data_IF_659446933721
#
_entry.id   IF_659446933721
#
_cell.length_a   1.000
_cell.length_b   1.000
_cell.length_c   1.000
_cell.angle_alpha   90.00
_cell.angle_beta   90.00
_cell.angle_gamma   90.00
#
_symmetry.space_group_name_H-M   'P 1'
#
loop_
_entity.id
_entity.type
_entity.pdbx_description
1 polymer ?
#
# COMPACT_ATOMS: atom_id res chain seq x y z
N UNK A 1 -15.07 -34.66 -48.82
CA UNK A 1 -14.34 -33.69 -47.92
C UNK A 1 -14.72 -33.38 -47.17
N UNK A 2 -14.62 -33.94 -46.08
CA UNK A 2 -14.80 -33.61 -44.89
C UNK A 2 -14.46 -32.44 -44.32
N UNK A 3 -14.30 -31.26 -44.01
CA UNK A 3 -13.35 -30.11 -43.88
C UNK A 3 -13.35 -30.24 -41.83
N UNK A 4 -11.77 -30.63 -41.48
CA UNK A 4 -11.79 -30.66 -40.24
C UNK A 4 -12.06 -29.58 -39.31
N UNK A 5 -12.44 -29.28 -38.40
CA UNK A 5 -12.65 -27.85 -37.85
C UNK A 5 -11.29 -27.45 -37.50
N UNK A 6 -10.97 -26.82 -37.18
CA UNK A 6 -9.77 -25.65 -36.93
C UNK A 6 -9.55 -26.35 -35.20
N UNK A 7 -8.04 -26.38 -35.15
CA UNK A 7 -7.73 -27.21 -34.26
C UNK A 7 -7.93 -26.18 -33.30
N UNK A 8 -8.57 -26.29 -31.69
CA UNK A 8 -8.84 -25.29 -30.80
C UNK A 8 -7.15 -24.82 -30.04
N UNK A 9 -6.83 -23.74 -29.93
CA UNK A 9 -5.32 -23.31 -29.98
C UNK A 9 -5.15 -23.93 -28.50
N UNK A 10 -4.14 -24.83 -28.17
CA UNK A 10 -4.33 -24.96 -26.55
C UNK A 10 -3.96 -23.83 -26.26
N UNK A 11 -4.95 -24.07 -25.09
CA UNK A 11 -5.11 -23.11 -23.76
C UNK A 11 -3.49 -22.14 -23.54
N UNK A 12 -3.15 -20.84 -24.02
CA UNK A 12 -1.84 -20.61 -23.81
C UNK A 12 -1.67 -20.68 -22.55
N UNK A 13 -0.91 -21.64 -22.07
CA UNK A 13 -0.30 -21.02 -20.31
C UNK A 13 0.06 -19.77 -19.83
N UNK A 14 -0.54 -19.14 -19.12
CA UNK A 14 0.54 -17.78 -18.28
C UNK A 14 1.45 -17.75 -18.41
N UNK A 15 2.35 -17.42 -19.93
CA UNK A 15 3.59 -17.54 -20.50
C UNK A 15 4.17 -16.25 -20.93
N UNK A 16 5.25 -15.99 -21.15
CA UNK A 16 5.97 -14.65 -21.20
C UNK A 16 5.05 -13.52 -21.62
N UNK A 17 4.91 -12.18 -20.59
CA UNK A 17 4.18 -11.51 -20.78
C UNK A 17 3.86 -10.73 -22.18
N UNK A 18 2.82 -10.46 -22.83
CA UNK A 18 2.88 -9.82 -23.81
C UNK A 18 3.28 -8.41 -23.58
N UNK A 19 3.30 -8.32 -25.46
CA UNK A 19 3.93 -7.08 -25.40
C UNK A 19 3.29 -5.82 -24.91
N UNK A 20 2.26 -5.86 -24.77
CA UNK A 20 1.23 -4.64 -23.66
C UNK A 20 1.45 -4.98 -22.35
N UNK A 21 1.63 -5.91 -21.79
CA UNK A 21 2.29 -6.51 -20.43
C UNK A 21 3.10 -5.72 -19.66
N UNK A 22 3.67 -5.70 -20.73
CA UNK A 22 5.60 -5.54 -20.80
C UNK A 22 5.54 -4.07 -20.51
N UNK A 23 4.42 -3.29 -21.67
CA UNK A 23 4.85 -1.78 -21.80
C UNK A 23 4.25 -0.89 -20.63
N UNK A 24 3.01 -1.72 -20.04
CA UNK A 24 2.29 -0.94 -18.78
C UNK A 24 3.06 -1.17 -17.94
N UNK A 25 3.98 -2.29 -17.22
CA UNK A 25 4.83 -2.41 -16.60
C UNK A 25 6.06 -1.13 -16.76
N UNK A 26 6.29 -1.44 -18.12
CA UNK A 26 7.82 -0.48 -18.12
C UNK A 26 7.28 0.79 -17.94
N UNK A 27 5.95 1.76 -18.14
CA UNK A 27 5.08 3.19 -18.26
C UNK A 27 5.03 3.16 -16.60
N UNK A 28 4.12 1.96 -15.66
CA UNK A 28 4.17 2.10 -14.54
C UNK A 28 5.55 2.23 -13.63
N UNK A 29 6.75 1.63 -13.91
CA UNK A 29 7.64 1.64 -13.17
C UNK A 29 8.56 2.96 -13.81
N UNK A 30 8.79 3.59 -14.53
CA UNK A 30 8.90 4.54 -14.92
C UNK A 30 8.37 5.58 -14.32
N UNK A 31 7.24 5.97 -14.97
CA UNK A 31 6.22 6.96 -14.30
C UNK A 31 5.84 6.84 -12.78
N UNK A 32 5.22 5.96 -11.75
CA UNK A 32 5.20 5.75 -10.25
C UNK A 32 6.61 6.25 -10.17
N UNK A 33 7.85 5.46 -10.55
CA UNK A 33 8.63 5.64 -9.88
C UNK A 33 9.89 7.09 -9.76
N UNK A 34 9.42 7.39 -11.34
CA UNK A 34 9.85 9.41 -11.21
C UNK A 34 8.92 10.01 -10.23
N UNK A 35 7.74 9.95 -9.91
CA UNK A 35 6.75 10.46 -9.27
C UNK A 35 7.52 10.42 -7.77
N UNK A 36 7.53 8.90 -6.94
CA UNK A 36 7.94 8.61 -5.82
C UNK A 36 9.53 8.89 -5.46
N UNK A 37 10.54 9.35 -6.66
CA UNK A 37 11.69 9.41 -6.56
C UNK A 37 11.76 10.98 -6.31
N UNK A 38 10.48 11.79 -6.84
CA UNK A 38 10.79 13.10 -6.74
C UNK A 38 10.24 13.31 -5.17
N UNK A 39 8.66 12.84 -4.94
CA UNK A 39 8.53 13.19 -3.38
C UNK A 39 10.00 12.21 -2.33
N UNK A 40 10.60 11.18 -2.82
CA UNK A 40 11.83 11.01 -1.72
C UNK A 40 12.65 11.85 -2.02
N UNK A 41 12.86 12.58 -2.39
CA UNK A 41 14.34 14.14 -2.84
C UNK A 41 13.69 15.22 -2.03
N UNK A 42 11.89 15.59 -2.88
CA UNK A 42 11.90 16.65 -1.89
C UNK A 42 11.10 16.52 -0.72
N UNK A 43 10.94 15.55 -0.06
CA UNK A 43 10.25 15.55 1.07
C UNK A 43 11.49 15.85 2.14
N UNK A 44 11.24 17.26 3.18
CA UNK A 44 12.33 17.54 4.36
C UNK A 44 12.66 16.22 5.12
N UNK A 45 13.69 16.01 6.09
CA UNK A 45 13.99 14.80 6.59
C UNK A 45 12.77 15.37 8.11
N UNK A 46 12.53 14.20 8.03
CA UNK A 46 11.46 13.82 9.17
C UNK A 46 10.80 14.39 8.85
N UNK A 47 9.55 15.09 7.78
CA UNK A 47 8.66 15.66 8.22
C UNK A 47 7.63 14.39 7.02
N UNK A 48 8.18 13.33 6.94
CA UNK A 48 6.82 12.14 6.43
C UNK A 48 6.38 11.39 7.78
N UNK A 49 5.05 11.45 7.51
CA UNK A 49 4.67 10.57 8.90
C UNK A 49 5.40 9.55 9.46
N UNK A 50 5.63 9.79 10.59
CA UNK A 50 6.78 8.50 11.14
C UNK A 50 7.67 7.76 10.92
N UNK A 51 7.90 8.62 9.75
CA UNK A 51 9.55 8.26 9.05
C UNK A 51 10.74 8.33 9.97
N UNK A 52 11.06 8.90 11.02
CA UNK A 52 11.86 9.09 11.77
C UNK A 52 11.93 7.58 12.89
N UNK A 53 11.06 7.15 13.25
CA UNK A 53 11.13 5.79 14.13
C UNK A 53 11.21 4.90 13.18
N UNK A 54 10.65 5.07 11.81
CA UNK A 54 10.86 3.35 10.84
C UNK A 54 12.28 3.55 10.39
N UNK A 55 12.84 4.66 10.28
CA UNK A 55 14.22 5.11 9.34
C UNK A 55 15.57 4.49 10.73
N UNK A 56 15.00 4.45 12.08
CA UNK A 56 16.08 4.44 12.89
C UNK A 56 15.76 2.35 13.21
N UNK A 57 14.39 2.04 13.04
CA UNK A 57 13.86 1.25 12.89
C UNK A 57 14.78 -0.01 11.91
N UNK A 58 15.14 0.67 10.74
CA UNK A 58 15.39 -0.03 9.60
C UNK A 58 17.18 -0.11 10.08
N UNK A 59 17.12 0.83 9.84
CA UNK A 59 19.11 0.95 10.44
C UNK A 59 20.20 0.33 11.88
N UNK A 60 18.46 -0.02 12.84
CA UNK A 60 19.13 -1.35 14.04
C UNK A 60 18.78 -2.46 13.15
N UNK A 61 17.81 -2.59 12.33
CA UNK A 61 17.62 -4.53 11.98
C UNK A 61 18.69 -4.56 11.05
N UNK A 62 19.39 -3.89 10.39
CA UNK A 62 20.70 -3.98 9.55
C UNK A 62 21.78 -4.48 9.82
N UNK A 63 21.90 -4.16 11.29
CA UNK A 63 22.38 -4.14 12.24
C UNK A 63 22.31 -5.30 13.43
N UNK A 64 21.72 -6.14 13.45
CA UNK A 64 21.76 -7.28 13.71
C UNK A 64 20.51 -6.56 15.44
N UNK A 65 20.10 -5.77 15.25
CA UNK A 65 19.38 -4.93 16.71
C UNK A 65 18.06 -5.07 15.80
N UNK A 66 16.87 -6.68 16.13
CA UNK A 66 15.67 -6.59 15.85
C UNK A 66 14.88 -5.87 16.69
N UNK A 67 14.60 -5.63 17.92
CA UNK A 67 13.51 -5.26 18.60
C UNK A 67 13.98 -4.28 19.42
N UNK A 68 15.60 -3.74 19.49
CA UNK A 68 16.11 -2.86 20.87
C UNK A 68 15.45 -3.01 21.77
N UNK A 69 16.24 -2.17 22.71
CA UNK A 69 15.85 -2.14 24.54
C UNK A 69 14.50 -1.45 25.07
N UNK A 70 13.79 -2.24 26.23
CA UNK A 70 12.53 -2.39 26.74
C UNK A 70 12.96 -0.46 27.39
N UNK A 71 11.54 0.49 26.70
CA UNK A 71 11.29 1.80 27.12
C UNK A 71 10.21 1.90 28.55
N UNK A 72 9.98 2.63 29.32
CA UNK A 72 8.86 3.14 29.97
C UNK A 72 7.68 2.87 29.50
N UNK A 73 7.36 3.57 27.92
CA UNK A 73 6.62 2.67 26.64
C UNK A 73 6.58 1.64 26.41
N UNK A 74 5.77 1.08 26.35
CA UNK A 74 5.67 -0.67 25.93
C UNK A 74 5.69 -0.31 24.24
N UNK A 75 5.43 0.58 23.74
CA UNK A 75 5.40 0.72 22.11
C UNK A 75 6.72 1.18 21.30
N UNK A 76 7.40 1.78 22.69
CA UNK A 76 8.55 2.80 22.15
C UNK A 76 9.91 1.70 22.53
N UNK A 77 11.01 1.78 21.78
CA UNK A 77 12.28 0.66 21.57
C UNK A 77 13.84 1.88 21.54
N UNK A 78 14.50 1.44 22.67
CA UNK A 78 16.18 2.24 22.25
C UNK A 78 16.76 1.69 21.49
N UNK A 79 16.95 2.30 20.22
CA UNK A 79 17.87 1.67 19.42
C UNK A 79 19.26 2.24 19.25
N UNK A 80 20.10 1.54 18.26
CA UNK A 80 21.93 1.82 18.24
C UNK A 80 21.63 2.37 17.19
N UNK A 81 22.02 3.65 16.27
CA UNK A 81 22.21 3.77 15.05
C UNK A 81 23.11 5.05 14.39
N UNK A 82 23.43 5.05 13.33
CA UNK A 82 24.07 6.62 13.08
C UNK A 82 23.59 7.37 13.10
N UNK A 83 24.56 8.36 13.78
CA UNK A 83 23.87 9.96 14.22
C UNK A 83 23.13 10.50 13.12
N UNK A 84 23.48 10.63 11.81
CA UNK A 84 22.62 11.37 10.79
C UNK A 84 21.71 10.58 10.31
N UNK A 85 21.69 9.14 10.72
CA UNK A 85 19.83 8.88 10.92
C UNK A 85 19.00 9.04 11.60
N UNK A 86 19.84 9.03 13.14
CA UNK A 86 19.40 9.61 14.11
C UNK A 86 18.52 11.18 14.15
N UNK A 87 19.07 11.58 13.34
CA UNK A 87 19.20 13.01 13.02
C UNK A 87 17.39 13.13 12.19
N UNK A 88 17.21 12.15 11.63
CA UNK A 88 15.62 12.31 11.46
C UNK A 88 14.71 12.34 12.12
N UNK A 89 14.81 12.25 13.37
CA UNK A 89 13.86 12.72 14.40
C UNK A 89 14.10 14.37 15.28
N UNK A 90 14.86 14.77 15.12
CA UNK A 90 15.05 16.37 15.53
C UNK A 90 14.75 16.87 14.76
N UNK A 91 15.18 16.70 13.16
CA UNK A 91 14.65 17.49 12.12
C UNK A 91 13.22 17.66 11.72
N UNK A 92 12.05 16.96 12.42
CA UNK A 92 10.57 16.66 12.64
C UNK A 92 10.32 17.78 13.09
N UNK A 93 10.79 18.89 13.00
CA UNK A 93 10.50 20.19 13.38
C UNK A 93 9.32 20.90 13.64
N UNK A 94 9.02 20.56 12.38
CA UNK A 94 7.48 20.95 11.45
C UNK A 94 6.58 20.23 12.37
N UNK A 95 6.84 19.26 12.57
CA UNK A 95 5.52 18.67 12.98
C UNK A 95 4.55 18.66 13.73
N UNK A 96 3.40 18.71 12.92
CA UNK A 96 1.63 19.00 13.34
C UNK A 96 1.52 20.73 13.09
N UNK A 97 2.77 21.19 12.73
CA UNK A 97 2.54 22.73 12.52
C UNK A 97 2.83 23.16 10.99
N UNK A 98 1.90 23.05 10.01
CA UNK A 98 1.23 23.12 8.77
C UNK A 98 1.87 24.09 8.18
N UNK A 99 2.17 24.91 9.16
CA UNK A 99 2.32 26.93 8.92
C UNK A 99 3.95 26.91 8.60
N UNK A 100 4.82 25.79 9.71
CA UNK A 100 6.08 25.90 9.75
C UNK A 100 7.28 25.40 8.81
N UNK A 101 7.85 25.68 8.23
CA UNK A 101 8.35 25.28 7.10
C UNK A 101 9.98 24.82 7.42
N UNK A 102 10.52 23.68 6.84
CA UNK A 102 11.93 23.12 7.85
C UNK A 102 12.99 23.45 8.08
N UNK A 103 13.25 24.89 7.93
CA UNK A 103 13.98 26.01 8.15
C UNK A 103 14.18 25.95 9.84
N UNK A 104 13.50 25.04 10.73
CA UNK A 104 13.62 24.92 12.04
C UNK A 104 14.10 24.00 12.64
N UNK A 105 14.85 22.89 11.42
CA UNK A 105 15.65 21.69 12.01
C UNK A 105 17.13 22.43 12.19
N UNK A 106 17.56 21.72 13.52
CA UNK A 106 18.94 21.88 13.83
C UNK A 106 19.72 21.62 12.72
N UNK A 107 21.50 22.01 12.58
CA UNK A 107 22.20 21.64 11.60
C UNK A 107 22.41 20.37 11.61
N UNK A 108 22.42 19.64 10.11
CA UNK A 108 22.61 17.68 9.76
C UNK A 108 24.11 17.75 10.76
N UNK A 109 24.11 16.53 11.00
CA UNK A 109 25.83 16.10 11.82
C UNK A 109 27.02 16.03 10.74
N UNK A 110 27.67 16.88 10.79
CA UNK A 110 29.03 16.90 9.59
C UNK A 110 29.97 15.77 9.62
N UNK A 111 30.86 15.39 8.68
CA UNK A 111 31.79 14.70 8.48
C UNK A 111 31.52 13.26 9.67
N UNK A 112 32.28 12.75 9.92
CA UNK A 112 32.40 11.83 10.84
C UNK A 112 31.66 11.42 11.94
N UNK A 113 30.86 12.34 12.36
CA UNK A 113 30.35 12.79 13.40
C UNK A 113 28.39 12.17 13.32
N UNK A 114 28.56 12.34 11.78
CA UNK A 114 27.11 11.62 11.14
C UNK A 114 27.21 9.82 11.52
N UNK A 115 28.54 9.31 11.72
CA UNK A 115 28.56 7.90 11.80
C UNK A 115 28.79 7.05 12.98
N UNK A 116 29.01 8.27 13.78
CA UNK A 116 28.79 7.59 15.05
C UNK A 116 27.58 7.52 15.55
N UNK A 117 27.86 6.18 16.27
CA UNK A 117 26.27 5.00 16.70
C UNK A 117 26.31 5.94 18.08
N UNK A 118 25.07 6.33 17.92
CA UNK A 118 24.20 7.08 19.12
C UNK A 118 22.79 6.30 19.36
N UNK A 119 22.55 6.53 20.72
CA UNK A 119 21.25 6.23 21.59
C UNK A 119 20.03 6.90 21.37
N UNK A 120 19.09 6.16 20.53
CA UNK A 120 18.05 6.93 20.08
C UNK A 120 16.28 5.64 20.03
N UNK A 121 15.48 6.56 19.98
CA UNK A 121 13.82 5.49 20.11
C UNK A 121 13.52 5.89 19.23
N UNK A 122 12.63 4.19 18.93
CA UNK A 122 11.55 4.41 17.40
C UNK A 122 10.32 3.70 18.23
N UNK A 123 9.18 4.43 17.79
CA UNK A 123 7.98 3.46 18.26
C UNK A 123 7.69 2.57 17.18
N UNK A 124 8.62 1.91 16.06
CA UNK A 124 8.75 0.62 15.42
C UNK A 124 9.38 -0.18 15.85
N UNK A 125 9.48 -0.40 16.78
CA UNK A 125 10.56 -1.45 17.57
C UNK A 125 9.87 -2.50 17.31
N UNK A 126 8.52 -2.84 17.79
CA UNK A 126 8.02 -3.80 17.81
C UNK A 126 7.33 -4.47 16.20
N UNK A 127 7.75 -3.72 14.96
CA UNK A 127 7.21 -4.49 13.90
C UNK A 127 8.25 -4.96 13.42
N UNK A 128 7.27 -6.05 12.40
CA UNK A 128 7.79 -6.87 11.57
C UNK A 128 9.55 -6.29 11.14
N UNK A 129 10.86 -7.59 11.02
CA UNK A 129 11.98 -6.87 10.34
C UNK A 129 11.83 -6.64 9.20
N UNK A 130 10.90 -7.43 8.28
CA UNK A 130 11.15 -7.97 6.60
C UNK A 130 11.05 -6.60 5.93
N UNK A 131 10.60 -5.58 5.92
CA UNK A 131 10.56 -4.42 5.33
C UNK A 131 12.06 -3.92 5.93
N UNK A 132 11.99 -3.41 7.03
CA UNK A 132 13.02 -2.85 7.11
C UNK A 132 14.61 -3.40 6.55
N UNK A 133 15.11 -4.58 6.70
CA UNK A 133 15.69 -5.28 6.35
C UNK A 133 16.07 -5.26 4.73
N UNK A 134 14.87 -4.84 3.71
CA UNK A 134 14.75 -4.24 2.56
C UNK A 134 15.00 -3.23 2.47
N UNK A 135 15.09 -1.89 3.38
CA UNK A 135 15.42 -0.74 2.90
C UNK A 135 16.08 0.01 4.06
N UNK A 136 16.95 -0.89 4.78
CA UNK A 136 18.07 -0.35 5.74
C UNK A 136 19.68 -0.54 5.44
N UNK A 137 19.79 -1.02 4.19
CA UNK A 137 20.99 -1.47 4.36
C UNK A 137 21.49 -0.51 3.39
N UNK A 138 21.13 0.92 2.47
CA UNK A 138 22.41 1.90 2.50
C UNK A 138 22.87 2.34 3.20
N UNK A 139 22.22 2.47 4.54
CA UNK A 139 23.40 2.90 5.90
C UNK A 139 24.18 1.79 6.32
N UNK A 140 24.46 1.36 5.54
CA UNK A 140 25.39 -0.27 5.59
C UNK A 140 26.82 0.33 5.09
N UNK A 141 26.51 0.85 3.64
CA UNK A 141 27.55 1.43 2.69
C UNK A 141 27.29 2.86 2.63
N UNK A 142 26.95 3.43 3.56
CA UNK A 142 27.20 5.06 3.40
C UNK A 142 26.86 5.81 5.01
N UNK A 143 26.98 4.59 5.97
CA UNK A 143 26.95 5.05 7.35
C UNK A 143 25.94 6.03 7.84
N UNK A 144 25.80 7.18 8.25
CA UNK A 144 24.79 7.92 8.66
C UNK A 144 25.08 8.92 8.05
N UNK A 145 25.54 9.12 6.50
CA UNK A 145 25.60 10.18 5.66
C UNK A 145 24.16 10.88 5.46
N UNK A 146 23.60 11.72 4.55
CA UNK A 146 22.74 12.00 3.92
C UNK A 146 22.03 11.28 2.71
N UNK A 147 23.48 10.74 2.07
CA UNK A 147 23.23 9.83 1.19
C UNK A 147 22.74 8.55 1.67
N UNK A 148 22.89 8.15 2.88
CA UNK A 148 22.13 6.57 3.05
C UNK A 148 20.69 6.65 3.92
N UNK A 149 20.21 8.19 4.49
CA UNK A 149 18.99 9.05 4.39
C UNK A 149 18.20 8.24 3.30
N UNK A 150 18.79 9.49 2.32
CA UNK A 150 17.55 9.48 0.84
C UNK A 150 18.02 7.96 0.15
N UNK A 151 19.27 6.96 -0.14
CA UNK A 151 19.50 5.87 0.14
C UNK A 151 17.98 5.00 0.10
N UNK A 152 17.62 5.15 1.25
CA UNK A 152 16.71 4.40 2.55
C UNK A 152 15.18 4.49 1.55
N UNK A 153 15.11 6.01 1.54
CA UNK A 153 13.79 6.44 0.73
C UNK A 153 13.68 5.83 -0.78
N UNK A 154 14.75 5.93 -1.45
CA UNK A 154 15.12 5.37 -3.08
C UNK A 154 14.79 4.00 -3.04
N UNK A 155 15.16 3.23 -2.20
CA UNK A 155 14.98 1.85 -2.22
C UNK A 155 13.22 1.58 -1.32
N UNK A 156 12.74 2.40 -0.80
CA UNK A 156 11.63 1.89 0.08
C UNK A 156 10.49 2.31 -1.47
N UNK A 157 10.94 4.04 -2.68
CA UNK A 157 10.01 4.16 -3.60
C UNK A 157 10.56 2.68 -5.09
N UNK A 158 11.75 2.61 -4.96
CA UNK A 158 11.68 1.17 -6.53
C UNK A 158 11.01 0.19 -5.97
N UNK A 159 11.23 -0.22 -4.01
CA UNK A 159 10.68 -1.86 -3.93
C UNK A 159 8.51 -1.50 -4.23
N UNK A 160 8.37 -0.13 -3.74
CA UNK A 160 7.09 -0.18 -3.83
C UNK A 160 6.43 0.05 -5.57
N UNK A 161 7.48 0.40 -6.09
CA UNK A 161 7.14 0.84 -7.66
C UNK A 161 7.24 -0.33 -8.04
N UNK A 162 8.19 -1.76 -8.53
CA UNK A 162 7.70 -2.67 -8.79
C UNK A 162 7.15 -3.10 -8.56
N UNK A 163 6.57 -3.78 -7.45
CA UNK A 163 5.06 -4.05 -6.86
C UNK A 163 3.98 -3.74 -7.38
N UNK A 164 4.17 -2.25 -7.50
CA UNK A 164 2.40 -1.81 -8.21
C UNK A 164 2.59 -1.58 -9.56
N UNK A 165 3.70 -1.63 -10.45
CA UNK A 165 4.00 -1.70 -11.56
C UNK A 165 3.70 -3.17 -12.23
N UNK A 166 3.98 -4.26 -10.96
CA UNK A 166 3.83 -5.45 -11.13
C UNK A 166 1.91 -5.85 -11.02
N UNK A 167 1.40 -4.97 -10.43
CA UNK A 167 -0.02 -5.27 -10.23
C UNK A 167 -0.75 -4.62 -11.54
N UNK A 168 -0.30 -3.50 -12.41
CA UNK A 168 -0.58 -3.30 -12.88
C UNK A 168 -0.52 -3.77 -14.42
N UNK A 169 0.99 -4.48 -14.49
CA UNK A 169 1.37 -5.24 -15.80
C UNK A 169 0.29 -6.60 -15.50
N UNK A 170 0.11 -7.37 -14.53
CA UNK A 170 -1.25 -8.29 -14.26
C UNK A 170 -2.37 -7.85 -14.74
N UNK A 171 -2.93 -7.12 -13.80
CA UNK A 171 -4.52 -6.54 -14.25
C UNK A 171 -4.06 -5.96 -15.93
N UNK A 172 -3.50 -6.01 -17.20
CA UNK A 172 -2.85 -5.78 -18.26
C UNK A 172 -3.17 -7.01 -18.79
N UNK A 173 -3.01 -8.11 -18.54
CA UNK A 173 -3.82 -9.33 -18.79
C UNK A 173 -5.01 -10.12 -18.83
N UNK A 174 -5.85 -9.36 -18.15
CA UNK A 174 -7.65 -9.44 -17.94
C UNK A 174 -7.88 -9.60 -19.64
N UNK A 175 -8.91 -9.87 -19.99
CA UNK A 175 -9.55 -10.35 -20.91
C UNK A 175 -10.24 -8.40 -21.55
N UNK A 176 -10.56 -7.52 -20.51
CA UNK A 176 -11.07 -6.09 -20.32
C UNK A 176 -9.85 -5.32 -19.57
N UNK A 177 -8.50 -5.27 -19.98
CA UNK A 177 -7.82 -4.60 -19.45
C UNK A 177 -8.08 -3.11 -18.66
N UNK A 178 -8.67 -2.29 -20.06
CA UNK A 178 -8.43 -1.17 -19.58
C UNK A 178 -9.04 -0.01 -18.46
N UNK A 179 -10.02 -0.69 -17.87
CA UNK A 179 -10.57 -0.15 -16.64
C UNK A 179 -10.17 -0.74 -15.46
N UNK A 180 -9.65 -1.66 -14.98
CA UNK A 180 -9.03 -2.20 -14.02
C UNK A 180 -7.78 -1.58 -14.24
N UNK A 181 -7.32 -1.59 -15.22
CA UNK A 181 -5.45 -1.20 -15.16
C UNK A 181 -5.50 0.70 -14.69
N UNK A 182 -6.60 1.22 -15.75
CA UNK A 182 -6.67 3.04 -15.22
C UNK A 182 -7.31 3.07 -13.75
N UNK A 183 -8.33 2.48 -13.70
CA UNK A 183 -8.68 2.73 -12.11
C UNK A 183 -7.35 2.43 -10.79
N UNK A 184 -7.36 1.17 -11.12
CA UNK A 184 -6.08 0.83 -10.21
C UNK A 184 -5.20 2.18 -10.21
N UNK A 185 -4.57 2.35 -11.50
CA UNK A 185 -3.63 3.45 -11.07
C UNK A 185 -4.12 4.96 -10.36
N UNK A 186 -5.46 5.42 -11.07
CA UNK A 186 -6.43 5.93 -9.93
C UNK A 186 -6.18 6.17 -8.83
N UNK A 187 -6.05 4.66 -8.06
CA UNK A 187 -6.44 4.39 -6.96
C UNK A 187 -5.16 4.73 -6.43
N UNK A 188 -3.84 4.41 -7.24
CA UNK A 188 -1.92 4.94 -6.59
C UNK A 188 -2.67 6.79 -6.20
N UNK A 189 -3.23 6.84 -5.09
CA UNK A 189 -3.52 8.44 -4.84
C UNK A 189 -2.06 9.35 -4.91
N UNK A 190 -2.49 10.56 -4.75
CA UNK A 190 -0.75 11.64 -4.54
C UNK A 190 -0.60 10.88 -3.21
N UNK A 191 -1.30 10.92 -2.17
CA UNK A 191 -1.08 10.11 -0.59
C UNK A 191 0.19 8.72 -0.93
N UNK A 192 -0.15 7.65 -1.67
CA UNK A 192 0.74 6.59 -1.97
C UNK A 192 1.53 6.63 -2.71
N UNK A 193 1.48 8.00 -3.40
CA UNK A 193 2.91 8.38 -4.47
C UNK A 193 3.98 8.66 -2.95
N UNK A 194 3.67 9.82 -2.31
CA UNK A 194 4.21 9.72 -1.37
C UNK A 194 4.98 9.29 -0.09
N UNK A 195 3.77 8.15 0.18
CA UNK A 195 4.33 7.23 1.10
C UNK A 195 5.55 6.10 0.55
N UNK A 196 5.26 6.27 -0.65
CA UNK A 196 6.37 5.64 -1.54
C UNK A 196 8.02 5.69 -1.46
N UNK A 197 7.73 6.97 -2.00
CA UNK A 197 8.95 8.18 -1.87
C UNK A 197 9.54 8.16 -0.24
N UNK A 198 8.74 7.74 1.03
CA UNK A 198 9.28 7.71 2.12
C UNK A 198 9.77 6.34 2.71
N UNK A 199 10.29 6.14 4.09
CA UNK A 199 10.68 5.03 4.44
C UNK A 199 9.27 4.75 5.47
N UNK A 200 8.39 4.22 4.99
CA UNK A 200 7.38 3.54 5.67
C UNK A 200 6.38 2.21 5.24
N UNK A 201 6.41 1.52 6.33
CA UNK A 201 5.85 0.08 5.95
C UNK A 201 4.30 0.40 5.61
N UNK A 202 3.32 0.76 5.95
CA UNK A 202 2.37 1.15 5.01
C UNK A 202 2.73 1.36 3.48
N UNK A 203 3.13 2.31 3.08
CA UNK A 203 3.68 2.26 1.67
C UNK A 203 3.95 0.43 1.18
N UNK A 204 4.67 -0.25 1.74
CA UNK A 204 4.78 -1.32 1.33
C UNK A 204 3.83 -2.49 1.11
N UNK A 205 2.74 -2.17 2.51
CA UNK A 205 1.40 -3.16 2.66
C UNK A 205 0.78 -2.60 1.52
N UNK A 206 0.52 -1.56 0.87
CA UNK A 206 -0.60 -1.27 -0.43
C UNK A 206 -0.15 -1.32 -1.74
N UNK A 207 1.42 -1.58 -1.36
CA UNK A 207 1.88 -1.96 -2.84
C UNK A 207 2.29 -3.66 -3.28
N UNK A 208 2.04 -4.10 -1.91
CA UNK A 208 2.60 -5.88 -1.88
C UNK A 208 0.41 -6.40 -1.81
N UNK A 209 -0.18 -5.82 -1.44
CA UNK A 209 -1.46 -5.69 -1.04
C UNK A 209 -2.15 -5.32 -2.84
N UNK A 210 -2.01 -4.63 -3.68
CA UNK A 210 -2.25 -4.17 -5.06
C UNK A 210 -1.32 -5.33 -5.81
N UNK A 211 -0.23 -5.68 -5.52
CA UNK A 211 0.14 -7.25 -6.49
C UNK A 211 -0.37 -8.14 -6.13
N UNK A 212 -0.41 -8.48 -5.37
CA UNK A 212 -0.81 -10.07 -4.64
C UNK A 212 -2.31 -9.86 -5.23
N UNK A 213 -3.28 -9.05 -5.03
CA UNK A 213 -4.77 -8.52 -5.76
C UNK A 213 -4.96 -8.73 -6.51
N UNK A 214 -4.07 -7.98 -7.71
CA UNK A 214 -4.26 -8.56 -8.94
C UNK A 214 -3.59 -9.57 -9.90
N UNK A 215 -2.64 -10.19 -9.85
CA UNK A 215 -2.33 -10.93 -9.90
C UNK A 215 -2.99 -12.36 -9.47
N UNK A 216 -3.64 -12.13 -8.05
CA UNK A 216 -5.09 -13.46 -8.12
C UNK A 216 -6.33 -12.93 -8.66
N UNK A 217 -6.44 -11.53 -8.97
CA UNK A 217 -8.33 -11.65 -9.49
C UNK A 217 -7.66 -11.73 -11.19
N UNK A 218 -6.32 -11.87 -11.48
CA UNK A 218 -6.39 -11.72 -12.58
C UNK A 218 -6.21 -13.25 -12.94
N UNK A 219 -5.97 -14.36 -12.13
CA UNK A 219 -5.72 -15.80 -12.09
C UNK A 219 -7.08 -16.31 -12.19
N UNK A 220 -8.18 -15.92 -11.42
CA UNK A 220 -9.24 -16.42 -11.29
C UNK A 220 -10.09 -16.07 -12.14
N UNK A 221 -10.24 -14.61 -12.93
CA UNK A 221 -10.90 -14.22 -13.93
C UNK A 221 -10.60 -14.61 -15.38
N UNK A 222 -9.29 -15.24 -15.46
CA UNK A 222 -8.72 -15.44 -16.70
C UNK A 222 -8.99 -17.43 -16.69
N UNK A 223 -8.98 -17.87 -15.28
CA UNK A 223 -9.50 -19.91 -15.36
C UNK A 223 -8.37 -20.43 -15.90
N UNK A 224 -7.25 -19.80 -17.08
CA UNK A 224 -6.66 -20.88 -17.23
C UNK A 224 -5.39 -21.13 -16.72
N UNK A 225 -4.16 -22.20 -17.42
CA UNK A 225 -3.26 -22.55 -16.90
C UNK A 225 -2.66 -21.47 -15.84
N UNK A 226 -2.08 -21.76 -14.68
CA UNK A 226 -1.01 -20.75 -14.17
C UNK A 226 0.17 -21.37 -14.34
N UNK A 227 1.06 -20.41 -14.61
CA UNK A 227 2.43 -20.60 -14.69
C UNK A 227 3.39 -20.56 -12.96
N UNK A 228 4.36 -21.33 -13.27
CA UNK A 228 5.35 -20.95 -12.09
C UNK A 228 5.94 -19.95 -11.83
N UNK A 229 5.83 -18.79 -12.60
CA UNK A 229 6.06 -17.17 -12.98
C UNK A 229 4.77 -16.77 -11.68
N UNK A 230 4.02 -17.07 -12.21
CA UNK A 230 2.44 -16.61 -11.32
C UNK A 230 2.68 -17.37 -9.98
N UNK A 231 2.62 -18.53 -9.90
CA UNK A 231 2.84 -18.97 -8.17
C UNK A 231 3.84 -18.00 -7.76
N UNK A 232 5.47 -17.87 -8.49
CA UNK A 232 6.35 -17.29 -7.64
C UNK A 232 6.03 -15.82 -7.34
N UNK A 233 4.98 -14.86 -7.82
CA UNK A 233 4.97 -13.81 -7.67
C UNK A 233 3.83 -13.78 -6.47
N UNK A 234 2.39 -14.72 -6.73
CA UNK A 234 1.99 -14.48 -5.80
C UNK A 234 2.27 -15.40 -4.50
N UNK A 235 3.09 -15.84 -4.25
CA UNK A 235 3.76 -16.63 -2.87
C UNK A 235 5.28 -15.40 -2.46
N UNK A 236 5.29 -14.42 -3.21
CA UNK A 236 6.96 -13.14 -3.16
C UNK A 236 5.58 -12.01 -2.74
N UNK A 237 4.82 -11.90 -3.60
CA UNK A 237 4.09 -10.88 -3.09
C UNK A 237 3.01 -11.03 -1.52
N UNK A 238 2.25 -12.22 -1.31
CA UNK A 238 1.58 -12.45 -0.32
C UNK A 238 2.27 -12.83 0.79
N UNK A 239 3.64 -13.07 0.68
CA UNK A 239 4.40 -13.64 1.73
C UNK A 239 5.17 -12.36 2.20
N UNK A 240 5.41 -11.10 1.39
CA UNK A 240 5.40 -9.86 1.72
C UNK A 240 4.44 -9.15 2.42
N UNK A 241 3.17 -8.86 2.01
CA UNK A 241 2.76 -8.30 2.51
C UNK A 241 2.21 -8.71 3.96
N UNK A 242 1.97 -10.24 4.45
CA UNK A 242 1.64 -10.39 5.34
C UNK A 242 2.93 -9.57 6.80
N UNK A 243 4.14 -9.60 6.39
CA UNK A 243 4.92 -9.09 6.88
C UNK A 243 5.29 -7.45 6.76
N UNK A 244 4.38 -6.73 6.35
CA UNK A 244 4.16 -5.70 5.91
C UNK A 244 3.83 -4.48 7.43
N UNK A 245 2.71 -4.83 8.13
CA UNK A 245 2.41 -4.46 9.48
C UNK A 245 1.89 -5.58 10.28
N UNK A 246 1.59 -5.12 11.25
CA UNK A 246 1.02 -6.49 12.66
C UNK A 246 -0.84 -6.48 12.04
N UNK A 247 -1.43 -5.81 11.02
CA UNK A 247 -2.44 -5.91 10.54
C UNK A 247 -2.90 -6.25 9.05
N UNK A 248 -1.79 -6.28 8.22
CA UNK A 248 -1.13 -6.97 7.44
C UNK A 248 -1.98 -8.63 6.43
N UNK A 249 -2.28 -9.23 7.49
CA UNK A 249 -2.62 -10.68 7.57
C UNK A 249 -4.02 -10.65 7.30
N UNK A 250 -4.32 -9.88 7.47
CA UNK A 250 -6.41 -9.04 7.64
C UNK A 250 -6.46 -8.58 5.90
N UNK A 251 -5.85 -7.99 5.40
CA UNK A 251 -5.98 -7.30 4.33
C UNK A 251 -5.75 -8.47 3.04
N UNK A 252 -4.86 -9.61 3.51
CA UNK A 252 -4.53 -10.73 2.62
C UNK A 252 -5.71 -11.69 2.82
N UNK A 253 -6.25 -11.69 4.06
CA UNK A 253 -7.78 -12.66 3.90
C UNK A 253 -8.94 -11.38 3.30
N UNK A 254 -8.95 -10.46 3.51
CA UNK A 254 -10.36 -9.44 2.67
C UNK A 254 -10.19 -9.84 1.23
N UNK A 255 -8.52 -9.94 0.39
CA UNK A 255 -8.37 -9.99 -1.09
C UNK A 255 -8.85 -11.28 -1.17
N UNK A 256 -7.96 -12.59 -0.24
CA UNK A 256 -8.87 -13.93 -0.78
C UNK A 256 -10.50 -14.16 -1.15
N UNK A 257 -11.05 -13.59 0.43
CA UNK A 257 -12.08 -14.08 0.11
C UNK A 257 -13.46 -12.86 -0.55
N UNK A 258 -12.63 -11.87 -1.40
CA UNK A 258 -13.32 -10.70 -2.18
C UNK A 258 -12.81 -11.74 -3.38
N UNK A 259 -11.66 -11.99 -4.13
CA UNK A 259 -11.37 -12.70 -5.14
C UNK A 259 -12.11 -13.98 -5.23
N UNK A 260 -12.46 -14.65 -4.07
CA UNK A 260 -13.74 -15.94 -4.42
C UNK A 260 -15.01 -16.08 -4.92
N UNK A 261 -15.52 -14.71 -4.03
CA UNK A 261 -16.62 -14.29 -4.51
C UNK A 261 -17.03 -13.73 -5.69
N UNK A 262 -15.68 -13.25 -6.31
CA UNK A 262 -16.24 -12.02 -7.99
C UNK A 262 -16.45 -13.63 -8.62
N UNK A 263 -15.39 -14.84 -8.47
CA UNK A 263 -15.79 -15.92 -9.45
C UNK A 263 -16.81 -17.08 -9.24
N UNK A 264 -16.84 -17.04 -8.06
CA UNK A 264 -17.95 -18.22 -6.84
C UNK A 264 -16.77 -19.34 -6.62
N UNK A 265 -17.30 -19.58 -5.22
CA UNK A 265 -16.88 -21.06 -4.59
C UNK A 265 -16.40 -21.95 -5.25
N UNK A 266 -17.20 -22.65 -6.39
CA UNK A 266 -16.48 -23.61 -6.94
C UNK A 266 -15.03 -23.20 -8.13
N UNK A 267 -15.50 -22.30 -8.63
CA UNK A 267 -14.20 -21.89 -9.86
C UNK A 267 -12.97 -21.52 -8.64
N UNK A 268 -13.04 -20.66 -7.81
CA UNK A 268 -12.02 -20.15 -7.10
C UNK A 268 -11.18 -21.61 -6.48
N UNK A 269 -11.96 -22.53 -6.64
CA UNK A 269 -11.66 -23.98 -5.45
C UNK A 269 -10.96 -25.04 -6.38
N UNK A 270 -11.12 -24.98 -7.71
CA UNK A 270 -11.10 -25.11 -8.76
C UNK A 270 -9.22 -24.96 -9.30
N UNK A 271 -8.96 -23.39 -9.05
CA UNK A 271 -8.10 -22.57 -9.16
C UNK A 271 -6.83 -23.18 -8.02
N UNK A 272 -7.66 -23.05 -6.78
CA UNK A 272 -6.88 -23.00 -5.77
C UNK A 272 -6.16 -24.80 -5.81
N UNK A 273 -6.53 -25.65 -6.69
CA UNK A 273 -6.18 -26.77 -6.77
C UNK A 273 -5.21 -27.38 -7.38
N UNK A 274 -4.98 -26.19 -8.09
CA UNK A 274 -3.78 -26.12 -9.14
C UNK A 274 -2.28 -26.32 -8.25
N UNK A 275 -1.25 -27.44 -8.89
CA UNK A 275 -0.23 -27.28 -8.20
C UNK A 275 0.49 -26.18 -7.50
N UNK A 276 0.72 -25.44 -8.69
CA UNK A 276 1.34 -23.87 -9.10
C UNK A 276 0.38 -23.44 -7.74
N UNK A 277 -0.67 -22.75 -7.61
CA UNK A 277 -1.33 -21.88 -6.69
C UNK A 277 -1.08 -22.72 -5.26
N UNK A 278 -1.34 -24.02 -5.50
CA UNK A 278 -0.81 -25.05 -4.25
C UNK A 278 0.30 -23.97 -3.52
N UNK A 279 1.29 -24.49 -3.92
CA UNK A 279 2.86 -23.91 -3.72
C UNK A 279 2.88 -22.59 -3.49
N UNK A 280 2.07 -21.91 -3.87
CA UNK A 280 1.91 -20.49 -3.37
C UNK A 280 1.84 -20.26 -2.39
N UNK A 281 0.22 -21.04 -2.18
CA UNK A 281 -0.67 -20.89 -0.44
C UNK A 281 0.27 -21.60 0.31
N UNK A 282 0.51 -22.63 0.11
CA UNK A 282 1.90 -23.24 1.17
C UNK A 282 2.94 -22.01 1.92
N UNK A 283 3.58 -21.37 0.67
CA UNK A 283 4.47 -20.50 1.01
C UNK A 283 4.01 -19.34 1.67
N UNK A 284 2.61 -19.14 1.30
CA UNK A 284 1.84 -17.75 1.95
C UNK A 284 1.37 -18.32 3.17
N UNK A 285 0.85 -19.49 3.27
CA UNK A 285 0.54 -19.65 4.62
C UNK A 285 1.64 -19.45 5.81
N UNK A 286 2.69 -20.24 5.56
CA UNK A 286 3.88 -20.47 6.44
C UNK A 286 4.54 -18.89 6.81
N UNK A 287 4.09 -17.98 5.78
CA UNK A 287 4.95 -16.89 5.61
C UNK A 287 4.04 -16.18 6.49
N UNK A 288 2.62 -16.18 6.98
CA UNK A 288 1.68 -15.99 7.42
C UNK A 288 1.64 -16.24 8.99
N UNK A 289 1.83 -17.30 8.97
CA UNK A 289 2.09 -18.24 10.22
C UNK A 289 3.80 -17.10 10.92
N UNK A 290 4.73 -17.09 10.34
CA UNK A 290 5.52 -16.35 10.85
C UNK A 290 5.23 -15.25 11.31
N UNK A 291 4.79 -14.54 10.16
CA UNK A 291 4.11 -13.30 11.06
C UNK A 291 3.56 -13.09 11.69
N UNK A 292 2.31 -14.01 12.40
CA UNK A 292 1.55 -13.94 13.35
C UNK A 292 1.94 -14.49 14.88
N UNK A 293 2.92 -15.36 14.59
CA UNK A 293 4.20 -15.43 15.57
C UNK A 293 4.92 -14.23 16.20
N UNK A 294 5.20 -13.42 15.12
CA UNK A 294 5.85 -12.56 15.55
C UNK A 294 4.60 -11.40 15.98
N UNK A 295 4.13 -11.24 15.77
CA UNK A 295 3.03 -10.25 16.47
C UNK A 295 2.34 -10.93 18.01
N UNK A 296 2.61 -11.86 17.74
CA UNK A 296 2.08 -12.78 19.11
C UNK A 296 2.99 -12.35 20.16
N UNK A 297 4.63 -13.08 19.41
CA UNK A 297 5.56 -12.93 20.77
C UNK A 297 5.95 -11.65 21.46
N UNK A 298 5.91 -10.26 20.39
CA UNK A 298 6.02 -9.31 20.46
C UNK A 298 5.10 -8.10 21.02
N UNK A 299 3.66 -8.57 21.13
CA UNK A 299 2.49 -8.06 21.29
C UNK A 299 2.88 -6.73 20.58
N UNK A 300 2.66 -6.66 19.43
CA UNK A 300 2.76 -5.76 18.48
C UNK A 300 1.50 -5.14 18.39
N UNK A 301 0.39 -5.50 17.91
CA UNK A 301 -1.00 -5.22 18.54
C UNK A 301 -1.52 -4.47 19.33
N UNK A 302 -0.95 -5.00 21.23
CA UNK A 302 -1.53 -4.67 22.05
C UNK A 302 -0.77 -3.23 22.42
N UNK A 303 0.87 -3.10 22.09
CA UNK A 303 1.50 -2.26 22.59
C UNK A 303 1.28 -1.07 21.82
N UNK A 304 0.05 -0.54 21.13
CA UNK A 304 0.00 0.89 20.71
C UNK A 304 -0.41 1.88 21.71
N UNK A 305 0.40 2.67 21.80
CA UNK A 305 0.68 3.24 22.92
C UNK A 305 -0.65 4.31 23.21
N UNK A 306 -0.63 5.15 24.65
CA UNK A 306 -2.12 5.70 24.95
C UNK A 306 -2.50 7.15 24.44
N UNK A 307 -3.46 6.74 22.89
CA UNK A 307 -3.52 8.28 22.58
C UNK A 307 -4.82 9.04 23.14
N UNK A 308 -5.21 10.16 22.36
CA UNK A 308 -6.60 10.96 22.63
C UNK A 308 -7.69 9.56 22.77
N UNK A 309 -8.52 9.85 23.75
CA UNK A 309 -9.97 9.19 24.09
C UNK A 309 -9.61 7.64 24.52
N UNK A 310 -8.40 7.28 24.83
CA UNK A 310 -8.54 6.08 25.73
C UNK A 310 -9.23 5.98 26.35
N UNK A 311 -9.89 4.31 26.95
CA UNK A 311 -11.31 4.50 27.12
C UNK A 311 -12.25 4.49 26.95
N UNK A 312 -12.99 5.33 26.06
CA UNK A 312 -13.71 5.36 25.06
C UNK A 312 -14.39 3.55 25.20
N UNK A 313 -15.56 3.46 24.95
CA UNK A 313 -16.20 2.17 25.13
C UNK A 313 -16.24 1.78 23.22
N UNK A 314 -16.38 0.29 23.24
CA UNK A 314 -16.32 -0.13 22.09
C UNK A 314 -17.80 0.40 21.03
N UNK A 315 -19.19 0.39 21.58
CA UNK A 315 -19.92 1.00 20.77
C UNK A 315 -19.31 2.40 20.19
N UNK A 316 -19.15 3.14 21.21
CA UNK A 316 -18.91 4.27 20.75
C UNK A 316 -17.96 4.57 19.93
N UNK A 317 -16.76 3.77 20.18
CA UNK A 317 -15.44 3.79 19.07
C UNK A 317 -15.90 3.15 17.46
N UNK A 318 -16.58 2.49 17.56
CA UNK A 318 -17.16 2.16 16.16
C UNK A 318 -18.22 2.91 15.76
N UNK A 319 -19.27 3.78 16.35
CA UNK A 319 -19.40 4.80 15.81
C UNK A 319 -18.76 6.14 15.31
N UNK A 320 -17.96 6.61 16.30
CA UNK A 320 -17.07 7.45 15.78
C UNK A 320 -16.38 6.98 14.33
N UNK A 321 -15.90 5.86 14.09
CA UNK A 321 -15.22 5.34 12.98
C UNK A 321 -15.97 5.58 11.81
N UNK A 322 -17.19 5.25 12.37
CA UNK A 322 -18.14 5.11 11.10
C UNK A 322 -18.31 6.21 10.60
N UNK A 323 -18.70 7.42 11.65
CA UNK A 323 -18.74 8.64 11.02
C UNK A 323 -17.53 9.67 10.72
N UNK A 324 -16.21 9.05 11.04
CA UNK A 324 -15.13 9.84 10.51
C UNK A 324 -14.63 9.18 9.45
N UNK A 325 -15.10 7.83 8.41
CA UNK A 325 -14.56 7.00 7.37
C UNK A 325 -14.65 8.53 5.96
N UNK A 326 -15.75 9.17 6.29
CA UNK A 326 -15.63 10.39 4.68
C UNK A 326 -14.06 11.13 5.34
N UNK A 327 -13.88 11.71 6.27
CA UNK A 327 -12.59 12.33 7.24
C UNK A 327 -11.33 11.86 6.32
N UNK A 328 -11.06 10.55 7.24
CA UNK A 328 -10.10 9.68 6.82
C UNK A 328 -10.20 9.39 4.98
N UNK A 329 -11.20 9.73 4.29
CA UNK A 329 -11.14 9.95 3.08
C UNK A 329 -10.00 10.91 2.43
N UNK A 330 -9.87 12.00 3.09
CA UNK A 330 -8.86 13.44 2.86
C UNK A 330 -7.44 12.40 2.79
N UNK A 331 -7.32 11.92 4.10
CA UNK A 331 -5.72 11.23 4.29
C UNK A 331 -6.13 10.38 3.35
N UNK A 332 -6.49 9.77 2.77
CA UNK A 332 -5.98 8.83 1.70
C UNK A 332 -5.77 9.86 -0.10
N UNK A 333 -5.84 10.32 -0.23
CA UNK A 333 -5.62 11.17 -1.25
C UNK A 333 -4.48 12.26 -0.81
N UNK A 334 -4.69 12.88 -0.15
CA UNK A 334 -3.14 13.97 -0.11
C UNK A 334 -3.61 15.13 1.38
N UNK A 335 -3.34 14.48 2.36
CA UNK A 335 -2.68 14.68 3.94
C UNK A 335 -1.65 14.31 3.94
N UNK A 336 -0.65 15.07 3.74
CA UNK A 336 0.84 14.59 3.95
C UNK A 336 1.44 15.55 4.89
N UNK A 337 3.11 14.84 5.17
CA UNK A 337 3.29 15.34 6.51
C UNK A 337 2.80 14.48 7.56
N UNK A 338 3.25 15.21 8.71
CA UNK A 338 2.41 14.72 10.25
C UNK A 338 0.69 14.93 10.13
N UNK A 339 -0.01 14.49 8.76
CA UNK A 339 -1.23 14.79 8.84
C UNK A 339 -1.38 16.31 8.67
N UNK A 340 -0.55 17.20 8.59
CA UNK A 340 -0.88 18.93 8.81
C UNK A 340 -0.92 19.59 7.68
N UNK A 341 -0.92 18.45 6.61
CA UNK A 341 -0.67 19.16 4.92
C UNK A 341 -1.49 18.86 4.32
N UNK A 342 -2.78 19.08 4.25
CA UNK A 342 -3.78 18.79 3.26
C UNK A 342 -3.53 19.72 2.60
N UNK A 343 -3.89 18.84 0.95
CA UNK A 343 -4.21 19.53 -0.23
C UNK A 343 -5.79 20.20 -0.25
N UNK A 344 -5.68 21.31 -1.07
CA UNK A 344 -7.53 22.12 -0.98
C UNK A 344 -8.13 20.88 -1.51
N UNK A 345 -10.07 20.83 -0.87
CA UNK A 345 -10.84 19.78 -1.30
C UNK A 345 -11.13 19.64 -2.46
N UNK A 346 -11.04 20.96 -3.96
CA UNK A 346 -11.07 20.88 -4.94
C UNK A 346 -10.08 19.22 -5.68
N UNK A 347 -9.08 19.48 -5.06
CA UNK A 347 -8.04 18.39 -5.83
C UNK A 347 -8.10 16.91 -4.97
N UNK A 348 -9.04 16.82 -3.89
CA UNK A 348 -9.25 15.44 -3.43
C UNK A 348 -10.75 15.33 -3.80
N UNK A 349 -11.35 16.43 -4.33
CA UNK A 349 -13.27 15.48 -4.80
C UNK A 349 -13.36 14.81 -5.67
N UNK A 350 -12.72 15.35 -7.12
CA UNK A 350 -12.87 14.12 -8.41
C UNK A 350 -12.42 12.85 -7.79
N UNK A 351 -11.26 12.19 -7.12
CA UNK A 351 -11.08 11.42 -6.68
C UNK A 351 -12.49 10.64 -5.76
N UNK A 352 -13.09 11.17 -5.04
CA UNK A 352 -14.45 10.63 -3.80
C UNK A 352 -15.92 10.57 -4.91
N UNK A 353 -15.59 11.72 -6.05
CA UNK A 353 -16.66 11.29 -7.16
C UNK A 353 -16.28 10.08 -8.00
N UNK A 354 -15.27 9.91 -8.50
CA UNK A 354 -15.11 8.59 -9.28
C UNK A 354 -14.72 7.12 -8.42
N UNK A 355 -14.41 7.27 -7.38
CA UNK A 355 -14.05 6.02 -6.30
C UNK A 355 -16.09 5.52 -6.57
N UNK A 356 -16.82 6.81 -6.27
CA UNK A 356 -18.27 6.57 -5.88
C UNK A 356 -19.18 6.26 -6.97
N UNK A 357 -18.73 6.66 -8.24
CA UNK A 357 -19.19 6.22 -9.85
C UNK A 357 -19.26 4.65 -9.98
N UNK A 358 -17.70 4.34 -10.06
CA UNK A 358 -17.49 3.15 -10.36
C UNK A 358 -17.62 2.09 -9.17
N UNK A 359 -17.78 2.49 -8.13
CA UNK A 359 -17.93 1.76 -7.03
C UNK A 359 -20.06 0.78 -7.20
N UNK A 360 -20.57 2.48 -7.56
CA UNK A 360 -22.17 2.56 -7.66
C UNK A 360 -22.07 1.66 -9.42
N UNK A 361 -21.18 1.94 -10.63
CA UNK A 361 -21.67 1.29 -11.30
C UNK A 361 -21.55 -0.23 -11.50
N UNK A 362 -20.22 -0.65 -10.70
CA UNK A 362 -20.07 -1.69 -10.33
C UNK A 362 -21.04 -2.39 -9.53
N UNK A 363 -22.05 -1.62 -8.86
CA UNK A 363 -23.21 -2.58 -8.08
C UNK A 363 -24.38 -2.54 -8.84
N UNK A 364 -24.45 -1.59 -9.74
CA UNK A 364 -25.88 -0.90 -10.45
C UNK A 364 -26.04 -1.89 -11.28
N UNK A 365 -25.18 -2.42 -12.24
CA UNK A 365 -24.77 -2.90 -13.97
C UNK A 365 -24.84 -4.03 -13.18
N UNK A 366 -25.51 -4.74 -14.71
CA UNK A 366 -25.55 -6.70 -14.65
C UNK A 366 -24.45 -7.10 -14.61
N UNK A 367 -23.43 -7.99 -13.68
CA UNK A 367 -22.31 -8.68 -13.88
C UNK A 367 -22.51 -9.83 -13.84
N UNK A 368 -21.61 -10.31 -14.00
CA UNK A 368 -21.65 -12.15 -13.70
C UNK A 368 -21.65 -12.69 -12.65
N UNK A 369 -22.45 -13.82 -12.38
CA UNK A 369 -22.75 -14.30 -10.61
C UNK A 369 -21.69 -14.41 -9.94
N UNK A 370 -21.36 -13.72 -8.98
CA UNK A 370 -20.51 -13.26 -8.26
C UNK A 370 -19.98 -12.10 -7.88
N UNK A 371 -19.76 -10.95 -9.09
CA UNK A 371 -19.47 -9.78 -9.56
C UNK A 371 -19.99 -9.30 -8.41
N UNK A 372 -20.99 -8.32 -8.40
CA UNK A 372 -21.78 -7.30 -7.59
C UNK A 372 -21.92 -8.30 -5.49
N UNK A 373 -21.33 -9.52 -5.91
CA UNK A 373 -20.82 -9.72 -4.15
C UNK A 373 -19.52 -9.61 -3.31
N UNK A 374 -18.55 -9.77 -4.20
CA UNK A 374 -16.90 -9.35 -4.37
C UNK A 374 -17.13 -7.96 -3.98
N UNK A 375 -18.07 -7.16 -4.60
CA UNK A 375 -17.46 -5.47 -4.46
C UNK A 375 -18.52 -4.81 -3.48
N UNK A 376 -19.54 -6.10 -2.94
CA UNK A 376 -20.41 -5.32 -1.67
C UNK A 376 -19.32 -6.24 -0.23
N UNK A 377 -18.41 -7.80 -0.54
CA UNK A 377 -17.48 -7.99 0.38
C UNK A 377 -16.16 -6.76 0.68
N UNK A 378 -15.39 -6.24 -0.64
CA UNK A 378 -14.58 -5.43 -0.20
C UNK A 378 -15.29 -4.06 0.18
N UNK A 379 -16.36 -3.13 -0.15
CA UNK A 379 -16.80 -2.50 0.29
C UNK A 379 -17.17 -2.65 2.00
N UNK A 380 -17.82 -3.47 2.36
CA UNK A 380 -17.84 -4.14 3.75
C UNK A 380 -16.49 -3.95 4.45
N UNK A 381 -15.68 -4.95 3.41
CA UNK A 381 -14.08 -4.55 4.76
C UNK A 381 -13.58 -3.28 4.42
N UNK A 382 -13.81 -2.84 3.59
CA UNK A 382 -13.51 -1.29 3.36
C UNK A 382 -13.77 -0.26 4.96
N UNK A 383 -15.10 -0.64 5.20
CA UNK A 383 -16.05 0.37 5.98
C UNK A 383 -15.86 -0.58 7.07
N UNK A 384 -15.98 -1.32 7.52
CA UNK A 384 -16.23 -2.03 8.73
C UNK A 384 -15.22 -2.70 9.39
N UNK A 385 -14.36 -2.90 8.63
CA UNK A 385 -12.93 -3.76 9.51
C UNK A 385 -12.37 -2.90 9.98
N UNK A 386 -11.68 -1.58 9.67
CA UNK A 386 -11.24 -0.54 10.26
C UNK A 386 -11.83 -0.17 11.39
N UNK A 387 -12.89 0.35 11.29
CA UNK A 387 -13.90 0.40 12.62
C UNK A 387 -14.28 -0.44 13.98
N UNK A 388 -14.39 -2.04 13.65
CA UNK A 388 -13.86 -2.92 13.77
C UNK A 388 -12.68 -2.94 15.04
N UNK A 389 -11.65 -2.62 14.25
CA UNK A 389 -10.06 -3.11 15.10
C UNK A 389 -9.92 -1.31 15.56
N UNK A 390 -10.60 -0.87 15.39
CA UNK A 390 -10.42 0.61 16.46
C UNK A 390 -11.27 1.09 17.41
N UNK A 391 -12.27 0.18 17.03
CA UNK A 391 -13.26 0.12 18.41
C UNK A 391 -12.61 -1.39 19.69
N UNK A 392 -12.25 -2.17 19.06
CA UNK A 392 -11.20 -2.90 20.03
C UNK A 392 -10.37 -2.51 20.39
N UNK A 393 -9.50 -1.68 20.23
CA UNK A 393 -8.38 -0.94 20.36
C UNK A 393 -8.63 0.23 21.28
N UNK A 394 -9.72 1.21 21.18
CA UNK A 394 -9.93 2.58 21.70
C UNK A 394 -10.14 2.02 22.97
N UNK A 395 -10.66 1.13 23.85
CA UNK A 395 -11.11 1.03 25.06
C UNK A 395 -9.26 1.05 25.92
N UNK A 396 -8.76 1.19 25.22
CA UNK A 396 -7.27 0.59 25.81
C UNK A 396 -5.95 1.81 25.49
N UNK A 397 -5.94 1.69 23.60
CA UNK A 397 -4.88 2.84 23.30
C UNK A 397 -5.52 4.08 23.09
N UNK A 398 -6.73 4.09 22.61
CA UNK A 398 -7.32 5.50 21.79
C UNK A 398 -7.31 5.75 20.53
N UNK A 399 -7.65 6.44 20.37
CA UNK A 399 -7.78 6.69 18.81
C UNK A 399 -6.07 6.59 18.29
N UNK A 400 -5.89 5.68 17.11
CA UNK A 400 -4.73 5.86 16.08
C UNK A 400 -4.82 5.44 15.03
N UNK A 401 -6.26 5.47 14.76
CA UNK A 401 -6.13 5.28 12.99
C UNK A 401 -6.40 6.61 11.93
N UNK A 402 -5.98 6.59 11.16
CA UNK A 402 -5.32 7.27 10.25
C UNK A 402 -5.76 6.66 8.85
N UNK A 403 -6.45 7.73 8.06
CA UNK A 403 -7.35 7.24 6.70
C UNK A 403 -6.02 6.54 5.82
N UNK A 404 -4.57 6.80 5.87
CA UNK A 404 -3.84 5.97 4.90
C UNK A 404 -3.68 4.22 4.89
N UNK A 405 -4.11 4.34 6.40
CA UNK A 405 -4.39 2.94 6.78
C UNK A 405 -5.50 1.72 5.59
N UNK A 406 -6.27 2.85 5.05
CA UNK A 406 -7.48 2.25 4.52
C UNK A 406 -6.76 1.77 2.90
N UNK A 407 -6.25 2.78 2.59
CA UNK A 407 -5.60 2.35 1.23
C UNK A 407 -5.35 0.70 0.75
N UNK A 408 -4.84 -0.24 1.38
CA UNK A 408 -4.93 -1.38 0.79
C UNK A 408 -6.57 -1.57 0.56
N UNK A 409 -7.39 -1.59 1.90
CA UNK A 409 -8.82 -2.21 1.16
C UNK A 409 -9.36 -1.13 0.16
N UNK A 410 -9.21 0.26 0.23
CA UNK A 410 -9.32 0.63 -0.75
C UNK A 410 -9.08 0.25 -2.43
N UNK A 411 -7.69 0.22 -2.29
CA UNK A 411 -7.26 -0.29 -3.52
C UNK A 411 -7.26 -2.12 -4.20
N UNK A 412 -7.86 -2.52 -3.38
CA UNK A 412 -8.78 -3.64 -3.52
C UNK A 412 -10.47 -3.48 -3.80
N UNK A 413 -11.22 -2.52 -3.38
CA UNK A 413 -12.16 -2.45 -3.38
C UNK A 413 -12.49 -1.56 -4.90
N UNK A 414 -11.64 -0.56 -5.26
CA UNK A 414 -11.69 -0.19 -6.78
C UNK A 414 -11.26 -1.21 -7.66
N UNK A 415 -10.46 -2.30 -7.50
CA UNK A 415 -10.00 -3.00 -8.40
C UNK A 415 -10.83 -3.58 -8.37
N UNK A 416 -11.69 -4.46 -7.56
CA UNK A 416 -12.58 -5.45 -7.95
C UNK A 416 -13.78 -4.30 -8.61
N UNK A 417 -14.15 -3.56 -7.92
CA UNK A 417 -15.18 -2.68 -8.69
C UNK A 417 -14.84 -2.85 -10.28
N UNK A 418 -13.59 -2.09 -10.67
CA UNK A 418 -13.12 -1.71 -11.96
C UNK A 418 -13.24 -3.40 -12.78
N UNK A 419 -12.83 -4.19 -12.21
CA UNK A 419 -13.42 -5.71 -12.82
C UNK A 419 -14.21 -5.79 -13.06
N UNK A 420 -15.45 -5.87 -12.43
CA UNK A 420 -16.87 -5.91 -12.91
C UNK A 420 -17.67 -4.81 -13.59
N UNK A 421 -17.07 -3.72 -13.22
CA UNK A 421 -17.69 -2.85 -14.39
C UNK A 421 -16.85 -2.55 -15.77
N UNK A 422 -15.98 -3.42 -16.21
CA UNK A 422 -15.29 -3.67 -17.18
C UNK A 422 -15.91 -4.31 -18.47
N UNK A 423 -16.84 -4.63 -18.06
CA UNK A 423 -17.76 -5.60 -19.60
C UNK A 423 -18.74 -4.49 -20.28
N UNK A 424 -19.26 -3.78 -19.39
CA UNK A 424 -19.83 -2.42 -19.60
C UNK A 424 -19.37 -1.49 -20.34
N UNK A 425 -17.93 -0.99 -19.62
CA UNK A 425 -16.84 0.18 -19.71
C UNK A 425 -16.63 -0.17 -21.43
N UNK A 426 -16.20 -1.20 -21.90
CA UNK A 426 -15.98 -2.12 -23.03
C UNK A 426 -17.22 -1.63 -24.05
N UNK A 427 -18.33 -1.39 -23.44
CA UNK A 427 -19.17 -0.83 -24.47
C UNK A 427 -19.63 0.65 -24.68
N UNK A 428 -18.94 1.00 -24.12
CA UNK A 428 -18.73 2.97 -24.21
C UNK A 428 -18.29 3.16 -25.69
N UNK A 429 -18.56 4.22 -26.42
CA UNK A 429 -18.47 4.87 -27.34
C UNK A 429 -16.66 5.37 -27.11
N UNK A 430 -15.83 4.73 -28.41
CA UNK A 430 -14.42 5.28 -28.42
C UNK A 430 -14.07 6.62 -27.82
N UNK A 431 -14.87 7.36 -28.03
CA UNK A 431 -14.98 9.01 -27.80
C UNK A 431 -15.30 9.01 -26.82
N UNK A 432 -16.40 8.94 -25.69
CA UNK A 432 -16.39 8.88 -24.16
C UNK A 432 -14.93 8.05 -23.92
N UNK A 433 -14.38 6.43 -24.20
CA UNK A 433 -13.40 6.21 -23.39
C UNK A 433 -12.16 7.23 -23.33
N UNK A 434 -11.79 7.87 -24.60
CA UNK A 434 -10.61 9.08 -24.63
C UNK A 434 -10.55 10.07 -24.12
N UNK A 435 -12.18 10.28 -23.65
CA UNK A 435 -12.69 11.48 -22.64
C UNK A 435 -12.27 11.23 -21.11
N UNK A 436 -12.45 9.94 -21.14
CA UNK A 436 -12.55 9.29 -19.34
C UNK A 436 -11.07 9.08 -19.21
N UNK A 437 -9.96 8.76 -20.04
CA UNK A 437 -8.84 8.76 -19.96
C UNK A 437 -8.02 9.93 -19.94
N UNK A 438 -8.56 10.96 -20.69
CA UNK A 438 -7.75 12.19 -20.53
C UNK A 438 -8.61 13.03 -18.91
N UNK A 439 -9.56 12.78 -18.49
CA UNK A 439 -9.98 13.33 -17.66
C UNK A 439 -9.30 12.79 -16.66
N UNK A 440 -8.82 11.20 -16.18
CA UNK A 440 -8.15 10.45 -15.00
C UNK A 440 -6.81 11.08 -14.93
N UNK A 441 -6.40 11.02 -15.94
CA UNK A 441 -5.10 11.89 -16.09
C UNK A 441 -4.60 12.98 -16.07
N UNK A 442 -5.50 14.32 -16.21
CA UNK A 442 -5.72 15.43 -16.06
C UNK A 442 -5.89 15.72 -14.62
N UNK A 443 -7.34 15.04 -13.91
CA UNK A 443 -6.96 14.82 -12.67
C UNK A 443 -5.71 14.75 -12.12
N UNK A 444 -5.37 13.21 -12.40
CA UNK A 444 -4.21 12.29 -11.52
C UNK A 444 -3.01 13.62 -11.19
N UNK A 445 -2.65 13.92 -12.09
CA UNK A 445 -1.59 14.83 -12.90
C UNK A 445 -1.79 16.42 -12.35
N UNK A 446 -2.85 16.78 -12.26
CA UNK A 446 -3.40 18.24 -11.14
C UNK A 446 -3.33 18.06 -9.59
N UNK A 447 -3.92 16.72 -9.24
CA UNK A 447 -3.64 16.92 -8.15
C UNK A 447 -2.37 16.16 -7.49
N UNK A 448 -1.87 15.94 -8.15
CA UNK A 448 -0.14 15.41 -7.52
C UNK A 448 0.87 16.58 -7.94
N UNK A 449 0.56 17.42 -8.45
CA UNK A 449 1.10 18.56 -9.36
C UNK A 449 0.59 19.56 -8.14
N UNK A 450 -0.61 19.59 -7.60
CA UNK A 450 -1.06 20.47 -6.32
C UNK A 450 -0.19 19.87 -5.12
N UNK A 451 -0.45 18.66 -5.03
CA UNK A 451 0.14 17.83 -3.91
C UNK A 451 1.44 18.42 -3.23
N UNK A 452 2.43 18.20 -4.83
CA UNK A 452 3.72 18.40 -4.70
C UNK A 452 4.37 20.04 -4.16
N UNK A 453 3.18 20.48 -4.90
CA UNK A 453 3.39 22.15 -4.74
C UNK A 453 3.01 22.65 -2.98
N UNK A 454 1.84 22.35 -2.58
CA UNK A 454 1.91 22.16 -1.45
C UNK A 454 2.60 21.72 -0.74
N UNK A 455 2.98 20.83 -0.38
CA UNK A 455 4.26 20.24 0.18
C UNK A 455 5.44 21.14 0.17
N UNK A 456 5.76 21.47 -1.00
CA UNK A 456 7.13 22.36 -0.83
C UNK A 456 6.98 23.74 -0.42
N UNK A 457 6.09 23.95 -0.26
CA UNK A 457 5.51 25.74 0.70
C UNK A 457 6.27 25.29 2.16
N UNK A 458 6.65 24.52 2.76
CA UNK A 458 7.23 23.93 3.92
C UNK A 458 8.57 23.44 3.78
N UNK A 459 9.30 23.48 2.42
CA UNK A 459 10.46 23.37 2.18
C UNK A 459 11.92 24.62 2.92
#
# INVERSE_FOLDING_TARGET
MMRTPPHARAPRTDGRPGRASLLVFLAALIGIGVLSALWAVTTPLGASPDEPAHMNKAASVVRGQFLGDVTDDPQVRTVQVPAGVAYSDPSACARHDGDRTADCAPGFPAGDAADRIVSTETSAGLYDPVYYLLVGWPTLIWGGSTTAVFGMRLVSALLCTLLAAGALAYLARLPRPVLPVLATFAALTPMTHSLFGSVNPNAFEIAATAAFAAAYVSGLVRGGPVSWRTAAFLAVTGGLLVHARGLSPMWLGVVVVAGACLVGWPRAWAYLRRPQVLTAVGVVAVSTALAVVWILRTGSLAAVGVYERAGTSFGEGLVIMLERTVDYARDMVGNFGWLDTAIPSYAVFPYFVGWGVIVAAALMIPSAKGGRRAVVVALVGFVLLPALVQASSVTKSGFVWQGRYNLPAYLLLIMVAAVVAAPAFDRVPALVHRRILALVAVVHAAAAFVGLMTFLRRN
#
